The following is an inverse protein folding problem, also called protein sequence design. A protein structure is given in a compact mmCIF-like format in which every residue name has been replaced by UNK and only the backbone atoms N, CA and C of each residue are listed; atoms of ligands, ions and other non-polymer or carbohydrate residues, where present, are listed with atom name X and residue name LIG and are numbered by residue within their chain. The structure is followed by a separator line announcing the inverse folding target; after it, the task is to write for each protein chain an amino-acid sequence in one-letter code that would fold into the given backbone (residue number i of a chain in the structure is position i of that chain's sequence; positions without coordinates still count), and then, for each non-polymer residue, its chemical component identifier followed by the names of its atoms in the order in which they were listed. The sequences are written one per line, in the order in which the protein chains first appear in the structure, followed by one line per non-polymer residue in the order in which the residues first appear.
data_IF_892143669486
#
_entry.id   IF_892143669486
#
_cell.length_a   1.000
_cell.length_b   1.000
_cell.length_c   1.000
_cell.angle_alpha   90.00
_cell.angle_beta   90.00
_cell.angle_gamma   90.00
#
_symmetry.space_group_name_H-M   'P 1'
#
loop_
_entity.id
_entity.type
_entity.pdbx_description
1 polymer ?
#
# COMPACT_ATOMS: atom_id res chain seq x y z
N UNK A 1 -36.59 27.64 21.87
CA UNK A 1 -35.93 26.32 21.89
C UNK A 1 -35.25 26.39 20.38
N UNK A 2 -35.11 27.38 20.09
CA UNK A 2 -34.21 27.79 18.27
C UNK A 2 -32.58 27.97 18.24
N UNK A 3 -31.35 27.55 19.31
CA UNK A 3 -30.14 28.23 19.35
C UNK A 3 -29.75 26.79 19.21
N UNK A 4 -30.31 25.72 19.26
CA UNK A 4 -29.10 24.42 19.24
C UNK A 4 -29.04 23.91 17.94
N UNK A 5 -29.98 24.32 16.44
CA UNK A 5 -29.77 23.84 15.26
C UNK A 5 -28.37 23.85 14.80
N UNK A 6 -27.47 25.54 14.60
CA UNK A 6 -26.35 25.25 14.29
C UNK A 6 -25.07 24.60 14.84
N UNK A 7 -25.36 24.17 16.09
CA UNK A 7 -24.87 23.60 16.81
C UNK A 7 -24.51 22.11 16.41
N UNK A 8 -26.08 21.40 16.14
CA UNK A 8 -26.10 20.46 15.36
C UNK A 8 -25.77 19.65 14.57
N UNK A 9 -25.94 20.76 13.67
CA UNK A 9 -24.83 20.56 12.41
C UNK A 9 -23.84 20.94 12.05
N UNK A 10 -23.04 21.80 12.96
CA UNK A 10 -21.48 21.98 13.29
C UNK A 10 -21.01 20.58 13.45
N UNK A 11 -21.44 20.17 14.49
CA UNK A 11 -21.13 18.34 14.55
C UNK A 11 -21.27 17.55 14.35
N UNK A 12 -22.10 17.42 13.08
CA UNK A 12 -22.00 16.65 12.21
C UNK A 12 -21.48 16.57 10.68
N UNK A 13 -20.86 17.97 10.78
CA UNK A 13 -19.95 18.27 9.60
C UNK A 13 -18.48 17.57 10.17
N UNK A 14 -17.95 17.72 11.42
CA UNK A 14 -17.06 17.60 12.00
C UNK A 14 -17.11 15.80 12.10
N UNK A 15 -17.90 15.11 11.96
CA UNK A 15 -17.65 13.21 11.94
C UNK A 15 -17.76 12.90 10.35
N UNK A 16 -17.08 14.36 9.45
CA UNK A 16 -16.80 13.36 7.77
C UNK A 16 -15.16 13.31 7.75
N UNK A 17 -15.17 12.10 8.34
CA UNK A 17 -13.48 11.35 7.92
C UNK A 17 -13.33 10.62 7.32
N UNK A 18 -12.60 10.77 6.63
CA UNK A 18 -12.14 9.82 5.10
C UNK A 18 -11.43 8.79 5.50
N UNK A 19 -12.58 8.02 5.44
CA UNK A 19 -11.63 6.34 5.24
C UNK A 19 -10.84 5.63 4.33
N UNK A 20 -9.61 5.54 4.81
CA UNK A 20 -8.43 5.45 4.21
C UNK A 20 -8.01 3.86 4.24
N UNK A 21 -8.73 3.28 3.28
CA UNK A 21 -8.46 1.98 2.92
C UNK A 21 -6.85 1.32 3.09
N UNK A 22 -6.41 2.18 2.16
CA UNK A 22 -4.86 1.69 1.63
C UNK A 22 -4.27 2.55 2.19
N UNK A 23 -3.08 2.69 2.67
CA UNK A 23 -1.80 2.95 2.80
C UNK A 23 -0.37 3.38 1.67
N UNK A 24 -0.15 4.50 1.58
CA UNK A 24 0.65 5.13 0.35
C UNK A 24 1.90 4.72 1.17
N UNK A 25 3.14 4.12 0.59
CA UNK A 25 4.30 4.27 1.68
C UNK A 25 5.00 5.38 1.36
N UNK A 26 6.02 5.78 2.92
CA UNK A 26 6.56 7.40 2.83
C UNK A 26 7.66 6.88 2.27
N UNK A 27 7.88 8.15 1.31
CA UNK A 27 9.18 8.33 0.96
C UNK A 27 10.17 8.73 1.42
N UNK A 28 11.11 7.67 1.35
CA UNK A 28 13.02 8.02 1.70
C UNK A 28 13.74 8.93 1.85
N UNK A 29 14.27 9.84 2.20
CA UNK A 29 14.92 11.08 2.82
C UNK A 29 15.98 11.28 1.65
N UNK A 30 16.65 10.24 1.35
CA UNK A 30 17.95 9.83 0.02
C UNK A 30 17.66 9.97 -0.88
N UNK A 31 16.31 8.96 -0.87
CA UNK A 31 15.67 8.99 -2.42
C UNK A 31 14.31 8.57 -2.72
N UNK A 32 13.54 9.61 -2.96
CA UNK A 32 11.92 9.12 -2.93
C UNK A 32 11.18 7.93 -3.39
N UNK A 33 11.70 7.52 -4.61
CA UNK A 33 11.65 5.77 -4.99
C UNK A 33 11.35 4.83 -4.04
N UNK A 34 12.65 4.94 -2.83
CA UNK A 34 12.96 4.17 -2.21
C UNK A 34 12.22 4.41 -0.96
N UNK A 35 10.78 3.89 -0.81
CA UNK A 35 9.82 3.90 0.38
C UNK A 35 9.47 2.77 1.18
N UNK A 36 9.20 3.14 2.23
CA UNK A 36 9.03 2.06 3.52
C UNK A 36 7.83 2.40 4.00
N UNK A 37 7.29 0.89 4.40
CA UNK A 37 6.08 1.37 5.43
C UNK A 37 6.26 0.31 6.91
N UNK A 38 5.54 0.73 7.85
CA UNK A 38 5.97 0.09 9.12
C UNK A 38 4.60 -1.26 8.73
N UNK A 39 5.17 -2.39 9.21
CA UNK A 39 4.41 -3.33 8.88
C UNK A 39 3.24 -4.07 9.82
N UNK A 40 1.86 -3.93 9.67
CA UNK A 40 1.04 -4.29 10.27
C UNK A 40 -0.18 -4.88 9.74
N UNK A 41 -0.92 -5.69 10.25
CA UNK A 41 -1.63 -7.14 9.96
C UNK A 41 -3.12 -6.29 9.45
N UNK A 42 -3.34 -7.51 8.28
CA UNK A 42 -4.58 -6.53 7.47
C UNK A 42 -4.29 -5.36 6.89
N UNK A 43 -2.91 -4.96 6.67
CA UNK A 43 -3.32 -3.73 6.29
C UNK A 43 -3.11 -3.75 4.48
N UNK A 44 -3.63 -2.72 3.91
CA UNK A 44 -3.58 -2.71 2.32
C UNK A 44 -2.34 -1.62 2.04
N UNK A 45 -1.22 -2.02 1.44
CA UNK A 45 -0.09 -1.49 0.36
C UNK A 45 -0.04 -0.89 -0.35
N UNK A 46 -0.48 0.31 -1.34
CA UNK A 46 -0.31 0.60 -2.42
C UNK A 46 1.28 0.83 -3.02
N UNK A 47 1.86 -0.44 -4.02
CA UNK A 47 2.93 -0.41 -4.33
C UNK A 47 3.13 0.13 -5.62
N UNK A 48 3.56 0.81 -6.08
CA UNK A 48 3.76 1.70 -7.46
C UNK A 48 4.90 1.22 -8.13
N UNK A 49 4.68 0.66 -9.58
CA UNK A 49 5.23 -0.04 -10.60
C UNK A 49 5.57 0.74 -11.85
N UNK A 50 6.26 0.41 -12.90
CA UNK A 50 6.33 1.03 -14.39
C UNK A 50 6.56 0.21 -15.43
N UNK A 51 6.38 -0.10 -16.55
CA UNK A 51 7.01 -0.64 -17.63
C UNK A 51 8.07 -0.48 -17.53
N UNK A 52 9.38 -1.48 -18.01
CA UNK A 52 10.73 -1.80 -18.00
C UNK A 52 11.30 -1.42 -16.67
N UNK A 53 10.46 -1.36 -15.50
CA UNK A 53 10.98 -1.14 -14.11
C UNK A 53 10.75 -2.41 -13.52
N UNK A 54 11.72 -3.43 -12.82
CA UNK A 54 11.77 -3.87 -11.25
C UNK A 54 11.39 -3.41 -10.34
N UNK A 55 10.42 -3.52 -9.70
CA UNK A 55 10.01 -3.39 -8.52
C UNK A 55 10.39 -4.33 -7.06
N UNK A 56 10.91 -3.92 -6.53
CA UNK A 56 11.46 -4.59 -5.09
C UNK A 56 11.37 -4.57 -3.92
N UNK A 57 10.19 -5.23 -3.09
CA UNK A 57 9.45 -5.69 -2.42
C UNK A 57 10.33 -6.51 -1.08
N UNK A 58 11.18 -5.44 0.35
CA UNK A 58 11.91 -6.43 0.86
C UNK A 58 10.67 -6.81 2.06
N UNK A 59 10.93 -7.68 2.75
CA UNK A 59 10.21 -8.12 4.09
C UNK A 59 11.06 -7.71 4.89
N UNK A 60 10.97 -7.69 6.60
CA UNK A 60 11.93 -7.94 7.43
C UNK A 60 12.66 -9.47 7.79
N UNK A 61 14.08 -9.75 7.64
CA UNK A 61 14.58 -10.26 7.99
C UNK A 61 13.75 -12.22 8.58
N UNK A 62 12.87 -11.39 9.75
CA UNK A 62 11.84 -12.46 9.86
C UNK A 62 10.92 -12.68 9.55
N UNK A 63 10.26 -12.35 8.91
CA UNK A 63 9.05 -12.17 7.57
C UNK A 63 8.97 -13.18 6.75
N UNK A 64 8.27 -13.73 6.07
CA UNK A 64 7.93 -14.51 5.24
C UNK A 64 6.54 -14.28 4.13
N UNK A 65 6.45 -14.97 3.39
CA UNK A 65 5.22 -14.35 2.68
C UNK A 65 4.96 -16.23 2.30
N UNK A 66 3.34 -16.24 2.68
CA UNK A 66 3.01 -17.75 2.52
C UNK A 66 2.49 -18.20 1.00
N UNK A 67 1.67 -17.63 0.45
CA UNK A 67 0.80 -17.28 -0.38
C UNK A 67 1.28 -16.17 -1.55
N UNK A 68 1.13 -15.96 -2.78
CA UNK A 68 1.29 -15.23 -3.78
C UNK A 68 0.17 -15.43 -4.68
N UNK A 69 -0.90 -14.30 -4.64
CA UNK A 69 -2.55 -14.59 -5.88
C UNK A 69 -2.12 -12.95 -6.38
N UNK A 70 -2.36 -13.42 -7.67
CA UNK A 70 -2.23 -12.22 -8.92
C UNK A 70 -3.76 -11.71 -9.39
N UNK A 71 -3.99 -11.05 -9.50
CA UNK A 71 -5.88 -10.76 -10.22
C UNK A 71 -5.14 -11.10 -11.75
N UNK A 72 -4.60 -9.98 -12.18
CA UNK A 72 -3.87 -10.30 -13.69
C UNK A 72 -2.56 -11.00 -13.70
N UNK A 73 -2.86 -11.93 -14.05
CA UNK A 73 -1.47 -12.77 -14.37
C UNK A 73 -0.75 -12.57 -15.81
N UNK A 74 -2.00 -12.15 -16.38
CA UNK A 74 -0.91 -11.49 -18.45
C UNK A 74 -0.47 -10.15 -18.28
N UNK A 75 -0.84 -8.78 -16.98
CA UNK A 75 -0.06 -7.82 -16.92
C UNK A 75 0.90 -7.99 -15.92
N UNK A 76 0.92 -9.25 -15.13
CA UNK A 76 2.10 -9.29 -14.07
C UNK A 76 2.27 -10.11 -13.95
N UNK A 77 4.00 -10.05 -13.91
CA UNK A 77 4.97 -11.15 -13.31
C UNK A 77 5.62 -10.45 -11.59
N UNK A 78 5.38 -11.56 -10.67
CA UNK A 78 5.82 -11.81 -9.63
C UNK A 78 6.34 -12.90 -9.54
N UNK A 79 8.25 -12.41 -8.66
CA UNK A 79 8.69 -13.46 -8.85
C UNK A 79 9.36 -13.68 -7.66
N UNK A 80 9.37 -14.35 -6.09
CA UNK A 80 9.52 -14.69 -4.86
C UNK A 80 11.27 -15.09 -4.80
N UNK A 81 12.44 -14.75 -4.43
CA UNK A 81 13.45 -15.11 -4.27
C UNK A 81 13.48 -16.38 -3.72
N UNK A 82 14.69 -16.85 -3.16
CA UNK A 82 14.88 -18.56 -2.56
C UNK A 82 14.90 -18.02 -1.14
N UNK A 83 15.27 -16.63 -0.55
CA UNK A 83 15.58 -16.30 0.98
C UNK A 83 14.01 -16.24 0.96
N UNK A 84 12.73 -16.12 0.74
CA UNK A 84 11.52 -16.08 1.00
C UNK A 84 11.15 -15.02 1.67
N UNK A 85 11.85 -13.84 1.64
CA UNK A 85 11.84 -12.38 2.31
C UNK A 85 11.67 -11.34 1.06
N UNK A 86 12.13 -11.69 0.00
CA UNK A 86 12.22 -10.60 -1.12
C UNK A 86 11.00 -11.25 -2.23
N UNK A 87 10.56 -9.97 -3.13
CA UNK A 87 9.33 -10.43 -4.00
C UNK A 87 10.06 -9.64 -5.59
N UNK A 88 10.17 -9.68 -6.41
CA UNK A 88 10.09 -8.78 -7.72
C UNK A 88 8.89 -8.51 -8.43
N UNK A 89 8.33 -7.13 -8.41
CA UNK A 89 7.13 -7.41 -9.26
C UNK A 89 7.69 -6.16 -10.41
N UNK A 90 7.16 -7.03 -11.62
CA UNK A 90 7.10 -6.24 -12.81
C UNK A 90 5.84 -6.32 -13.39
N UNK A 91 5.57 -5.41 -14.05
CA UNK A 91 4.31 -5.14 -15.44
C UNK A 91 5.17 -5.96 -16.38
N UNK A 92 4.02 -6.68 -17.06
CA UNK A 92 4.65 -7.21 -18.59
C UNK A 92 3.66 -6.31 -19.59
N UNK A 93 4.72 -5.82 -20.34
CA UNK A 93 4.45 -4.91 -21.27
C UNK A 93 3.51 -6.07 -22.51
N UNK A 94 2.26 -5.43 -22.77
CA UNK A 94 1.38 -5.87 -23.88
C UNK A 94 2.08 -6.19 -25.20
#
# INVERSE_FOLDING_TARGET
MMRSIPMLVALTLGLLSDARAAQTPASGGLDPRITSVVYQRNNVVRVFATYGISTMIIFDEGETFETVALGDTESWDVVPTDKGNILFVKPRSC
#
